data_IF_321452760703
#
_entry.id   IF_321452760703
#
_cell.length_a   1.000
_cell.length_b   1.000
_cell.length_c   1.000
_cell.angle_alpha   90.00
_cell.angle_beta   90.00
_cell.angle_gamma   90.00
#
_symmetry.space_group_name_H-M   'P 1'
#
loop_
_entity.id
_entity.type
_entity.pdbx_description
1 polymer ?
#
# COMPACT_ATOMS: atom_id res chain seq x y z
N UNK A 1 19.84 -20.39 -8.32
CA UNK A 1 19.68 -20.04 -9.66
C UNK A 1 18.67 -20.27 -9.39
N UNK A 2 17.61 -18.89 -9.37
CA UNK A 2 15.98 -18.99 -9.37
C UNK A 2 15.32 -19.13 -11.02
N UNK A 3 14.86 -20.40 -10.79
CA UNK A 3 13.99 -20.96 -11.65
C UNK A 3 12.56 -20.54 -11.77
N UNK A 4 12.41 -19.95 -13.18
CA UNK A 4 11.10 -18.65 -13.65
C UNK A 4 10.51 -20.06 -13.99
N UNK A 5 9.26 -20.90 -13.43
CA UNK A 5 8.14 -21.10 -14.53
C UNK A 5 7.42 -20.23 -15.19
N UNK A 6 6.93 -20.89 -16.00
CA UNK A 6 5.64 -20.02 -17.07
C UNK A 6 4.69 -20.97 -16.33
N UNK A 7 3.67 -20.28 -15.88
CA UNK A 7 2.11 -20.67 -15.54
C UNK A 7 0.69 -19.85 -15.47
N UNK A 8 -0.34 -20.23 -15.55
CA UNK A 8 -1.45 -19.08 -15.73
C UNK A 8 -1.57 -19.01 -14.63
N UNK A 9 -2.32 -17.21 -14.20
CA UNK A 9 -3.03 -16.60 -13.28
C UNK A 9 -4.11 -17.43 -13.10
N UNK A 10 -4.48 -18.13 -12.34
CA UNK A 10 -6.06 -18.14 -11.69
C UNK A 10 -6.63 -17.82 -11.68
N UNK A 11 -6.71 -16.02 -11.70
CA UNK A 11 -7.53 -15.08 -11.12
C UNK A 11 -7.73 -14.49 -12.45
N UNK A 12 -6.73 -13.73 -13.80
CA UNK A 12 -7.24 -13.61 -14.83
C UNK A 12 -6.53 -14.23 -15.95
N UNK A 13 -6.73 -15.58 -15.66
CA UNK A 13 -6.17 -16.69 -17.01
C UNK A 13 -4.76 -16.15 -17.55
N UNK A 14 -4.04 -15.41 -17.71
CA UNK A 14 -2.88 -14.52 -18.04
C UNK A 14 -1.80 -15.83 -18.00
N UNK A 15 -1.27 -15.86 -18.90
CA UNK A 15 0.20 -16.81 -18.58
C UNK A 15 1.16 -15.90 -18.72
N UNK A 16 1.55 -16.42 -17.13
CA UNK A 16 3.11 -15.17 -16.61
C UNK A 16 3.86 -16.03 -16.19
N UNK A 17 5.06 -15.40 -15.52
CA UNK A 17 6.22 -16.29 -15.21
C UNK A 17 6.10 -15.66 -13.54
N UNK A 18 6.20 -17.82 -13.01
CA UNK A 18 5.88 -17.46 -11.64
C UNK A 18 7.23 -18.02 -11.16
N UNK A 19 7.83 -17.11 -9.61
CA UNK A 19 8.65 -17.31 -9.01
C UNK A 19 8.26 -18.35 -7.71
N UNK A 20 8.39 -19.53 -7.19
CA UNK A 20 8.88 -19.73 -5.91
C UNK A 20 9.80 -19.05 -4.78
N UNK A 21 9.06 -18.75 -3.81
CA UNK A 21 10.07 -17.73 -2.34
C UNK A 21 9.54 -18.29 -1.33
N UNK A 22 9.84 -18.92 -0.28
CA UNK A 22 9.27 -19.16 1.18
C UNK A 22 7.78 -19.45 1.33
N UNK A 23 7.62 -20.78 0.25
CA UNK A 23 6.16 -21.30 0.61
C UNK A 23 5.48 -20.32 -0.44
N UNK A 24 5.58 -19.71 -1.03
CA UNK A 24 4.29 -18.99 -2.53
C UNK A 24 4.90 -18.66 -3.39
N UNK A 25 4.55 -19.29 -4.50
CA UNK A 25 4.06 -19.08 -5.58
C UNK A 25 3.79 -17.23 -6.11
N UNK A 26 5.09 -16.71 -6.78
CA UNK A 26 4.66 -15.50 -6.72
C UNK A 26 4.68 -15.48 -8.63
N UNK A 27 3.07 -14.63 -8.77
CA UNK A 27 3.15 -14.39 -9.83
C UNK A 27 3.13 -13.22 -10.35
N UNK A 28 4.14 -13.04 -11.95
CA UNK A 28 4.49 -11.79 -11.98
C UNK A 28 4.30 -10.96 -13.11
N UNK A 29 3.35 -9.41 -13.27
CA UNK A 29 2.98 -8.83 -14.42
C UNK A 29 1.97 -9.43 -15.27
N UNK A 30 1.19 -9.70 -14.03
CA UNK A 30 -0.44 -10.01 -15.01
C UNK A 30 -1.31 -9.48 -14.76
N UNK A 31 -2.52 -9.32 -15.66
CA UNK A 31 -3.32 -8.42 -15.19
C UNK A 31 -4.04 -8.06 -14.15
N UNK A 32 -3.59 -9.00 -12.84
CA UNK A 32 -3.76 -9.04 -11.44
C UNK A 32 -2.79 -7.73 -10.56
N UNK A 33 -1.76 -7.86 -11.20
CA UNK A 33 -0.85 -7.38 -10.77
C UNK A 33 0.02 -6.69 -11.88
N UNK A 34 -0.34 -5.68 -12.54
CA UNK A 34 0.66 -4.80 -13.83
C UNK A 34 1.95 -4.55 -13.54
N UNK A 35 3.08 -4.31 -14.01
CA UNK A 35 4.11 -4.07 -13.56
C UNK A 35 4.68 -4.55 -11.68
N UNK A 36 4.02 -5.24 -11.71
CA UNK A 36 4.27 -6.08 -10.05
C UNK A 36 4.17 -7.65 -9.73
N UNK A 37 3.74 -8.03 -9.19
CA UNK A 37 2.99 -9.36 -8.47
C UNK A 37 2.81 -9.71 -7.08
N UNK A 38 1.85 -10.75 -7.64
CA UNK A 38 1.59 -10.84 -6.04
C UNK A 38 1.57 -12.45 -5.49
N UNK A 39 1.64 -12.85 -4.68
CA UNK A 39 2.03 -14.09 -4.08
C UNK A 39 0.74 -15.39 -3.66
N UNK A 40 0.96 -16.27 -4.18
CA UNK A 40 -0.28 -17.45 -3.78
C UNK A 40 0.63 -18.42 -2.75
N UNK A 41 0.23 -18.94 -1.82
CA UNK A 41 0.17 -19.96 -0.56
C UNK A 41 0.63 -21.19 -1.72
N UNK A 42 1.29 -22.10 -1.17
CA UNK A 42 1.51 -23.13 -2.28
C UNK A 42 0.33 -24.33 -2.40
N UNK A 43 0.20 -24.27 -0.62
CA UNK A 43 -1.55 -25.05 -0.73
C UNK A 43 -2.77 -24.41 -0.91
N UNK A 44 -2.52 -23.36 -1.07
CA UNK A 44 -4.03 -22.65 -1.73
C UNK A 44 -4.09 -22.72 -3.21
N UNK A 45 -3.35 -23.27 -3.98
CA UNK A 45 -3.26 -23.31 -5.62
C UNK A 45 -4.22 -24.58 -5.60
N UNK A 46 -4.40 -25.47 -5.30
CA UNK A 46 -5.09 -26.65 -5.57
C UNK A 46 -6.86 -26.53 -5.04
N UNK A 47 -6.77 -25.97 -3.89
CA UNK A 47 -8.24 -25.77 -3.26
C UNK A 47 -9.09 -24.80 -4.47
N UNK A 48 -8.22 -23.55 -4.72
CA UNK A 48 -8.90 -22.35 -5.69
C UNK A 48 -9.20 -22.91 -7.38
N UNK A 49 -7.78 -23.96 -7.29
CA UNK A 49 -8.50 -24.71 -9.18
C UNK A 49 -9.41 -25.37 -8.82
N UNK A 50 -9.70 -26.29 -7.87
CA UNK A 50 -10.95 -27.20 -7.51
C UNK A 50 -12.23 -26.88 -7.31
N UNK A 51 -12.37 -25.27 -7.09
CA UNK A 51 -13.89 -24.19 -7.36
C UNK A 51 -14.48 -24.63 -8.31
N UNK A 52 -15.95 -24.79 -8.78
CA UNK A 52 -16.92 -24.51 -9.23
C UNK A 52 -16.32 -23.65 -10.15
N UNK A 53 -16.83 -24.20 -11.29
CA UNK A 53 -17.21 -22.53 -12.42
C UNK A 53 -18.14 -21.66 -12.05
N UNK A 54 -19.26 -21.57 -11.19
CA UNK A 54 -20.10 -20.43 -10.88
C UNK A 54 -19.51 -19.92 -9.24
N UNK A 55 -18.47 -20.89 -8.61
CA UNK A 55 -17.76 -19.82 -7.33
C UNK A 55 -16.56 -18.92 -8.21
N UNK A 56 -15.70 -19.36 -9.18
CA UNK A 56 -14.82 -18.70 -9.88
C UNK A 56 -15.22 -17.93 -10.70
N UNK A 57 -16.15 -17.61 -11.18
CA UNK A 57 -16.72 -16.92 -11.89
C UNK A 57 -17.50 -15.45 -10.70
N UNK A 58 -18.15 -15.58 -9.93
CA UNK A 58 -18.48 -14.91 -8.98
C UNK A 58 -17.30 -14.35 -7.90
N UNK A 59 -16.00 -15.29 -7.65
CA UNK A 59 -15.05 -14.46 -6.78
C UNK A 59 -13.34 -14.03 -7.74
N UNK A 60 -13.30 -14.92 -8.73
CA UNK A 60 -11.87 -14.62 -9.05
C UNK A 60 -11.92 -13.30 -9.98
N UNK A 61 -12.90 -12.29 -10.42
CA UNK A 61 -12.99 -10.91 -10.55
C UNK A 61 -12.50 -10.18 -9.90
N UNK A 62 -13.35 -10.97 -8.18
CA UNK A 62 -12.85 -9.86 -7.28
C UNK A 62 -11.76 -10.07 -6.46
N UNK A 63 -11.53 -11.18 -6.69
CA UNK A 63 -9.72 -11.06 -6.36
C UNK A 63 -8.86 -10.60 -7.16
N UNK A 64 -9.12 -10.49 -8.51
CA UNK A 64 -8.05 -10.35 -9.64
C UNK A 64 -8.21 -8.39 -8.84
N UNK A 65 -9.52 -7.79 -9.03
CA UNK A 65 -9.40 -6.30 -8.31
C UNK A 65 -8.85 -5.96 -7.26
N UNK A 66 -9.17 -6.63 -5.95
CA UNK A 66 -8.25 -6.63 -4.89
C UNK A 66 -6.94 -6.77 -4.78
N UNK A 67 -6.51 -7.85 -5.58
CA UNK A 67 -4.71 -7.93 -5.91
C UNK A 67 -4.24 -6.43 -6.76
N UNK A 68 -5.43 -6.22 -7.85
CA UNK A 68 -4.43 -5.18 -8.72
C UNK A 68 -5.11 -3.60 -7.52
N UNK A 69 -5.58 -3.44 -7.12
CA UNK A 69 -6.11 -2.16 -6.12
C UNK A 69 -4.99 -2.25 -5.60
N UNK A 70 -4.53 -3.38 -4.31
CA UNK A 70 -3.47 -3.56 -3.59
C UNK A 70 -2.40 -3.06 -3.99
N UNK A 71 -1.62 -3.54 -5.17
CA UNK A 71 -0.42 -3.92 -5.42
C UNK A 71 -0.26 -2.59 -6.21
N UNK A 72 -1.38 -1.76 -7.06
CA UNK A 72 -1.06 -0.36 -7.36
C UNK A 72 -1.10 0.89 -6.13
N UNK A 73 -1.31 0.16 -4.81
CA UNK A 73 -1.10 0.98 -3.65
C UNK A 73 0.11 0.69 -3.26
N UNK A 74 1.01 -0.05 -4.05
CA UNK A 74 2.50 -0.79 -3.32
C UNK A 74 2.09 -1.96 -1.99
N UNK A 75 1.48 -2.28 -1.92
CA UNK A 75 0.94 -3.70 -0.76
C UNK A 75 1.52 -4.44 -1.16
N UNK A 76 2.10 -5.44 -0.40
CA UNK A 76 2.48 -6.98 -0.72
C UNK A 76 1.25 -7.78 -1.15
N UNK A 77 1.01 -8.26 -1.31
CA UNK A 77 -0.13 -9.33 -1.42
C UNK A 77 0.29 -10.50 -1.21
N UNK A 78 -0.37 -11.43 -0.71
CA UNK A 78 0.01 -13.24 -0.42
C UNK A 78 -1.64 -13.62 -0.07
N UNK A 79 -1.97 -14.29 -1.15
CA UNK A 79 -3.27 -14.66 -0.50
C UNK A 79 -2.94 -16.15 -0.46
N UNK A 80 -4.16 -16.27 0.45
CA UNK A 80 -4.42 -18.16 0.56
C UNK A 80 -5.89 -18.10 0.56
N UNK A 81 -6.46 -19.59 0.49
CA UNK A 81 -7.37 -20.24 0.53
C UNK A 81 -8.57 -19.64 1.02
N UNK A 82 -8.04 -19.19 2.73
CA UNK A 82 -9.42 -18.74 3.60
C UNK A 82 -9.45 -17.66 3.09
N UNK A 83 -8.33 -16.73 2.56
CA UNK A 83 -8.68 -14.93 2.18
C UNK A 83 -9.49 -14.84 1.37
N UNK A 84 -10.35 -16.11 0.59
CA UNK A 84 -11.21 -15.57 -0.34
C UNK A 84 -12.55 -15.40 0.38
N UNK A 85 -13.03 -15.96 1.60
CA UNK A 85 -14.21 -15.44 2.30
C UNK A 85 -14.08 -14.05 2.65
N UNK A 86 -12.71 -14.29 3.34
CA UNK A 86 -12.14 -12.59 4.06
C UNK A 86 -12.24 -11.36 3.27
N UNK A 87 -11.90 -12.07 1.96
CA UNK A 87 -11.54 -10.64 0.77
C UNK A 87 -13.25 -10.33 0.56
N UNK A 88 -13.99 -11.34 -0.01
CA UNK A 88 -15.65 -11.28 -0.61
C UNK A 88 -16.41 -10.65 0.51
N UNK A 89 -16.31 -10.72 2.08
CA UNK A 89 -16.92 -10.49 2.75
C UNK A 89 -16.76 -8.66 3.44
N UNK A 90 -15.34 -8.58 2.99
CA UNK A 90 -14.70 -7.30 3.29
C UNK A 90 -15.53 -5.74 3.24
N UNK A 91 -15.77 -5.30 4.21
CA UNK A 91 -16.63 -3.66 3.60
C UNK A 91 -16.23 -3.05 2.67
N UNK A 92 -14.76 -3.00 2.49
CA UNK A 92 -14.09 -2.64 1.69
C UNK A 92 -14.36 -2.81 -0.27
N UNK A 93 -14.98 -3.96 -0.08
CA UNK A 93 -15.04 -4.73 -1.59
C UNK A 93 -16.35 -3.76 -2.21
N UNK A 94 -16.71 -3.00 -3.09
CA UNK A 94 -17.23 -2.15 -3.42
C UNK A 94 -18.42 -3.12 -4.39
N UNK A 95 -19.74 -3.07 -3.41
CA UNK A 95 -21.09 -3.37 -4.14
C UNK A 95 -21.77 -2.92 -4.60
N UNK A 96 -21.66 -1.24 -5.03
CA UNK A 96 -22.74 -0.79 -5.67
C UNK A 96 -22.12 0.00 -7.12
N UNK A 97 -22.71 0.22 -8.06
CA UNK A 97 -22.12 1.25 -9.34
C UNK A 97 -21.31 2.31 -8.95
N UNK A 98 -22.39 2.96 -7.59
CA UNK A 98 -21.25 4.21 -7.43
C UNK A 98 -19.93 3.82 -6.59
N UNK A 99 -20.08 3.08 -5.95
CA UNK A 99 -18.64 2.46 -5.53
C UNK A 99 -17.97 2.04 -6.07
N UNK A 100 -18.34 1.67 -6.89
CA UNK A 100 -17.18 0.56 -8.09
C UNK A 100 -16.74 1.59 -9.03
N UNK A 101 -17.85 3.02 -9.51
CA UNK A 101 -16.85 4.21 -10.02
C UNK A 101 -16.08 4.94 -8.98
N UNK A 102 -15.97 5.21 -7.81
CA UNK A 102 -15.19 5.82 -7.18
C UNK A 102 -13.80 5.09 -7.46
N UNK A 103 -13.78 3.45 -7.28
CA UNK A 103 -12.41 2.71 -7.62
C UNK A 103 -12.00 3.26 -8.86
N UNK A 104 -12.78 4.08 -10.16
CA UNK A 104 -12.02 4.20 -11.13
C UNK A 104 -11.34 5.56 -11.28
N UNK A 105 -12.28 6.01 -10.26
CA UNK A 105 -11.72 7.58 -10.28
C UNK A 105 -10.34 7.85 -9.34
N UNK A 106 -10.61 7.07 -8.26
CA UNK A 106 -9.17 6.71 -7.33
C UNK A 106 -8.30 6.43 -8.11
N UNK A 107 -8.36 5.28 -9.40
CA UNK A 107 -7.29 4.94 -9.90
C UNK A 107 -6.52 5.97 -10.37
N UNK A 108 -7.93 6.67 -11.38
CA UNK A 108 -7.37 7.70 -12.05
C UNK A 108 -6.43 8.83 -11.44
N UNK A 109 -7.04 9.17 -10.34
CA UNK A 109 -6.28 10.04 -8.96
C UNK A 109 -4.79 9.73 -8.66
N UNK A 110 -4.62 8.54 -8.53
CA UNK A 110 -3.30 7.93 -8.48
C UNK A 110 -2.44 8.19 -9.66
N UNK A 111 -3.15 8.11 -10.55
CA UNK A 111 -1.49 7.55 -11.73
C UNK A 111 -2.03 9.43 -12.55
N UNK A 112 -2.15 10.47 -11.79
CA UNK A 112 -2.04 11.63 -12.42
C UNK A 112 -1.96 12.69 -11.12
N UNK A 113 -1.40 13.88 -11.92
CA UNK A 113 -0.76 15.08 -10.70
C UNK A 113 -1.62 15.96 -10.49
N UNK A 114 -2.95 16.01 -11.72
CA UNK A 114 -3.90 16.58 -11.53
C UNK A 114 -4.86 16.39 -12.40
N UNK A 115 -6.36 17.23 -12.34
CA UNK A 115 -7.05 17.41 -13.12
C UNK A 115 -6.74 17.51 -14.85
N UNK A 116 -7.37 16.41 -15.21
CA UNK A 116 -7.18 16.70 -17.02
C UNK A 116 -5.85 16.17 -17.85
N UNK A 117 -5.19 15.36 -16.84
CA UNK A 117 -4.04 14.71 -17.25
C UNK A 117 -4.31 13.15 -17.51
N UNK A 118 -3.88 13.09 -18.70
CA UNK A 118 -4.15 11.43 -19.41
C UNK A 118 -3.88 10.44 -18.83
N UNK A 119 -4.31 9.46 -18.46
CA UNK A 119 -3.95 8.24 -18.31
C UNK A 119 -4.67 7.35 -19.47
N UNK A 120 -3.53 6.41 -19.97
CA UNK A 120 -3.80 5.49 -20.62
C UNK A 120 -4.14 4.39 -20.20
N UNK A 121 -5.50 3.21 -20.09
CA UNK A 121 -5.64 2.15 -19.40
C UNK A 121 -5.38 1.14 -20.97
N UNK A 122 -4.12 0.75 -20.78
CA UNK A 122 -3.94 -0.32 -21.93
C UNK A 122 -4.98 -1.42 -21.69
N UNK A 123 -5.17 -2.15 -22.60
CA UNK A 123 -6.34 -3.35 -22.87
C UNK A 123 -7.59 -2.95 -22.13
N UNK A 124 -8.24 -1.71 -22.01
CA UNK A 124 -9.54 -1.40 -21.09
C UNK A 124 -9.70 -2.58 -21.26
N UNK A 125 -10.81 -3.07 -22.47
CA UNK A 125 -11.86 -4.53 -22.49
C UNK A 125 -11.16 -5.64 -21.66
N UNK A 126 -10.10 -5.39 -20.93
CA UNK A 126 -10.22 -6.52 -20.26
C UNK A 126 -9.71 -6.25 -18.71
N UNK A 127 -9.62 -5.04 -18.34
CA UNK A 127 -9.36 -3.93 -17.58
C UNK A 127 -10.84 -3.73 -16.81
N UNK A 128 -11.73 -4.55 -16.30
CA UNK A 128 -13.26 -4.98 -15.39
C UNK A 128 -12.19 -5.04 -14.08
N UNK A 129 -11.16 -5.24 -13.70
CA UNK A 129 -10.76 -5.47 -12.08
C UNK A 129 -10.54 -4.36 -11.79
N UNK A 130 -10.48 -3.12 -12.63
CA UNK A 130 -10.30 -1.62 -12.19
C UNK A 130 -11.59 -1.28 -11.57
N UNK A 131 -12.59 -1.56 -11.59
CA UNK A 131 -14.05 -1.10 -10.82
C UNK A 131 -14.73 -2.17 -9.66
N UNK A 132 -14.02 -3.36 -9.74
CA UNK A 132 -14.16 -4.53 -9.19
C UNK A 132 -15.67 -5.29 -9.75
N UNK A 133 -16.04 -5.07 -11.28
CA UNK A 133 -16.71 -5.36 -11.97
C UNK A 133 -16.64 -7.05 -12.27
N UNK A 134 -17.80 -7.33 -12.53
CA UNK A 134 -17.62 -8.90 -12.83
C UNK A 134 -17.65 -9.07 -14.12
N UNK A 135 -17.94 -8.07 -14.94
CA UNK A 135 -17.88 -8.34 -16.95
C UNK A 135 -17.59 -7.06 -17.05
N UNK A 136 -17.09 -7.14 -18.31
CA UNK A 136 -17.09 -5.70 -19.09
C UNK A 136 -18.02 -4.91 -19.45
N UNK A 137 -19.06 -5.67 -19.85
CA UNK A 137 -20.32 -4.49 -19.96
C UNK A 137 -20.64 -3.89 -18.38
N UNK A 138 -20.04 -4.51 -17.29
CA UNK A 138 -20.54 -3.25 -16.21
C UNK A 138 -19.16 -2.62 -15.90
N UNK A 139 -18.39 -2.89 -16.62
CA UNK A 139 -17.24 -1.79 -16.06
C UNK A 139 -17.53 -0.93 -17.23
N UNK A 140 -18.22 -0.92 -18.80
CA UNK A 140 -18.57 -0.08 -20.17
C UNK A 140 -19.88 1.22 -19.55
N UNK A 141 -20.79 0.16 -18.44
CA UNK A 141 -21.57 1.05 -17.81
C UNK A 141 -21.19 2.00 -16.78
N UNK A 142 -20.59 1.51 -15.73
CA UNK A 142 -19.71 2.32 -15.04
C UNK A 142 -18.81 3.93 -15.49
N UNK A 143 -18.61 3.17 -17.10
CA UNK A 143 -17.42 4.44 -17.16
C UNK A 143 -18.23 5.32 -18.04
N UNK A 144 -19.54 5.10 -18.98
CA UNK A 144 -20.25 5.82 -19.34
C UNK A 144 -20.81 6.82 -18.58
N UNK A 145 -21.42 6.08 -17.49
CA UNK A 145 -22.02 6.55 -16.55
C UNK A 145 -21.27 8.06 -15.34
N UNK A 146 -20.10 7.71 -15.13
CA UNK A 146 -19.01 8.69 -14.77
C UNK A 146 -18.93 9.63 -15.88
N UNK A 147 -19.08 9.44 -17.09
CA UNK A 147 -18.40 10.45 -17.99
C UNK A 147 -19.68 11.17 -18.25
N UNK A 148 -20.81 10.59 -18.36
CA UNK A 148 -22.50 11.25 -18.78
C UNK A 148 -22.64 12.50 -16.93
N UNK A 149 -22.06 11.97 -16.07
CA UNK A 149 -22.54 13.19 -14.58
C UNK A 149 -20.90 13.33 -14.78
N UNK A 150 -20.40 14.05 -15.63
CA UNK A 150 -18.95 14.88 -15.94
C UNK A 150 -17.84 14.66 -14.76
N UNK A 151 -17.70 13.26 -13.91
CA UNK A 151 -16.49 12.99 -13.56
C UNK A 151 -15.58 12.66 -14.43
N UNK A 152 -15.66 11.94 -15.27
CA UNK A 152 -14.15 11.64 -16.45
C UNK A 152 -14.61 12.27 -18.05
N UNK A 153 -13.71 12.33 -18.45
CA UNK A 153 -13.37 12.52 -20.31
C UNK A 153 -12.61 11.26 -20.65
N UNK A 154 -13.11 10.87 -21.54
CA UNK A 154 -12.84 9.75 -22.06
C UNK A 154 -12.90 9.09 -23.73
N UNK A 155 -11.75 9.31 -24.44
CA UNK A 155 -11.27 8.71 -25.65
C UNK A 155 -10.70 7.70 -25.84
N UNK A 156 -11.48 6.79 -26.49
CA UNK A 156 -10.68 5.63 -26.61
C UNK A 156 -10.07 4.98 -24.97
N UNK A 157 -9.02 4.67 -24.87
CA UNK A 157 -8.44 4.12 -24.03
C UNK A 157 -8.28 4.82 -23.06
N UNK A 158 -7.89 5.96 -23.45
CA UNK A 158 -7.72 7.63 -22.76
C UNK A 158 -8.94 8.21 -21.69
N UNK A 159 -8.09 8.77 -20.53
CA UNK A 159 -8.92 8.86 -19.32
C UNK A 159 -8.47 9.71 -19.00
N UNK A 160 -9.29 11.17 -18.90
CA UNK A 160 -8.98 12.19 -17.59
C UNK A 160 -9.57 12.40 -16.70
N UNK A 161 -9.49 12.65 -15.32
CA UNK A 161 -9.91 13.22 -15.03
C UNK A 161 -10.68 14.58 -14.91
N UNK A 162 -11.83 14.88 -14.62
CA UNK A 162 -12.66 16.21 -14.58
C UNK A 162 -12.28 17.04 -13.48
N UNK A 163 -12.04 18.32 -13.39
CA UNK A 163 -12.22 19.50 -11.85
C UNK A 163 -12.61 18.46 -10.86
N UNK A 164 -14.32 18.14 -11.28
CA UNK A 164 -15.31 17.36 -10.59
C UNK A 164 -14.86 15.95 -10.18
N UNK A 165 -14.46 15.43 -11.19
CA UNK A 165 -13.85 14.13 -10.89
C UNK A 165 -12.74 14.23 -10.11
N UNK A 166 -11.96 15.11 -9.98
CA UNK A 166 -10.57 14.93 -9.27
C UNK A 166 -11.24 15.26 -8.01
N UNK A 167 -11.95 16.34 -7.85
CA UNK A 167 -12.52 16.29 -5.92
C UNK A 167 -13.61 15.36 -5.60
N UNK A 168 -13.76 14.41 -6.13
CA UNK A 168 -14.65 13.16 -6.04
C UNK A 168 -13.81 12.51 -5.66
N UNK A 169 -12.89 12.00 -6.70
CA UNK A 169 -11.60 10.92 -6.43
C UNK A 169 -10.81 11.57 -5.21
N UNK A 170 -10.40 12.45 -4.79
CA UNK A 170 -9.93 12.96 -2.99
C UNK A 170 -10.81 12.52 -1.92
N UNK A 171 -12.16 12.97 -2.23
CA UNK A 171 -13.05 13.10 -1.23
C UNK A 171 -13.55 11.03 -1.04
N UNK A 172 -13.72 10.62 -2.10
CA UNK A 172 -14.06 9.15 -1.80
C UNK A 172 -12.72 8.07 -1.57
N UNK A 173 -11.66 8.83 -1.68
CA UNK A 173 -10.31 8.03 -1.28
C UNK A 173 -10.24 8.17 0.51
N UNK A 174 -11.68 7.24 1.03
CA UNK A 174 -11.40 6.93 1.72
C UNK A 174 -10.17 5.96 1.73
N UNK A 175 -8.61 6.19 2.24
CA UNK A 175 -7.19 5.95 2.46
C UNK A 175 -6.92 5.54 1.19
N UNK A 176 -5.91 6.20 0.52
CA UNK A 176 -4.45 5.63 0.32
C UNK A 176 -4.60 4.38 1.59
N UNK A 177 -4.28 3.35 1.37
CA UNK A 177 -3.44 2.69 2.43
C UNK A 177 -2.53 3.19 2.41
N UNK A 178 -2.75 3.82 3.94
CA UNK A 178 -1.76 5.08 4.36
C UNK A 178 -0.46 3.87 4.71
N UNK A 179 0.79 4.21 3.97
CA UNK A 179 1.81 3.14 3.73
C UNK A 179 2.28 3.15 5.47
N UNK A 180 2.23 1.77 5.92
CA UNK A 180 2.61 1.95 7.15
C UNK A 180 3.89 2.40 7.14
N UNK A 181 3.69 3.25 8.51
CA UNK A 181 4.84 3.96 8.94
C UNK A 181 5.39 3.90 10.51
N UNK A 182 6.26 3.88 10.95
CA UNK A 182 6.88 3.23 12.64
C UNK A 182 7.92 4.55 12.79
N UNK A 183 7.10 5.22 14.60
CA UNK A 183 8.05 6.10 14.93
C UNK A 183 8.47 5.39 16.19
N UNK A 184 9.91 5.36 15.89
CA UNK A 184 10.85 5.00 16.94
C UNK A 184 11.07 6.41 17.49
N UNK A 185 10.87 6.78 19.15
CA UNK A 185 11.58 7.83 20.07
C UNK A 185 12.16 7.22 20.37
N UNK A 186 12.87 8.00 20.92
CA UNK A 186 14.67 7.76 21.97
C UNK A 186 13.94 8.29 23.64
N UNK A 187 12.97 8.74 23.40
CA UNK A 187 12.53 9.28 24.71
C UNK A 187 10.91 9.85 24.69
N UNK A 188 10.33 8.59 25.05
CA UNK A 188 8.26 8.51 25.07
C UNK A 188 8.41 9.56 26.48
N UNK A 189 8.52 10.97 26.65
CA UNK A 189 7.99 12.05 27.19
C UNK A 189 6.14 12.04 26.56
N UNK A 190 5.83 12.12 27.44
CA UNK A 190 3.91 12.46 27.74
C UNK A 190 4.21 13.46 25.92
N UNK A 191 4.83 15.00 26.56
CA UNK A 191 4.92 16.02 25.60
C UNK A 191 5.31 15.89 24.58
N UNK A 192 6.42 15.18 24.41
CA UNK A 192 7.02 14.99 22.99
C UNK A 192 5.89 13.99 21.97
N UNK A 193 5.65 13.34 22.74
CA UNK A 193 5.02 12.60 22.14
C UNK A 193 3.64 12.66 21.53
N UNK A 194 2.55 13.90 22.78
CA UNK A 194 1.44 14.66 22.05
C UNK A 194 2.18 15.97 20.61
N UNK A 195 3.27 16.62 20.85
CA UNK A 195 3.65 16.86 19.52
C UNK A 195 3.80 16.38 18.49
N UNK A 196 3.98 15.52 18.79
CA UNK A 196 4.11 14.63 17.20
C UNK A 196 2.86 13.99 16.41
N UNK A 197 2.20 13.60 17.68
CA UNK A 197 0.98 13.16 17.35
C UNK A 197 -0.13 14.15 16.77
N UNK A 198 0.55 15.46 17.34
CA UNK A 198 -0.78 16.97 17.14
C UNK A 198 -0.13 17.56 15.79
N UNK A 199 1.07 17.32 15.33
CA UNK A 199 1.71 18.10 14.48
C UNK A 199 2.70 17.14 13.55
N UNK A 200 3.24 16.10 13.58
CA UNK A 200 4.28 15.21 12.32
C UNK A 200 3.44 14.38 11.98
N UNK A 201 2.82 13.79 13.00
CA UNK A 201 1.38 12.74 12.12
C UNK A 201 0.59 13.35 11.12
N UNK A 202 0.03 14.79 11.59
CA UNK A 202 -0.88 14.76 10.41
C UNK A 202 -0.46 15.15 9.26
N UNK A 203 0.99 15.48 9.12
CA UNK A 203 1.40 15.64 7.85
C UNK A 203 2.04 14.64 7.18
N UNK A 204 2.86 13.40 7.71
CA UNK A 204 2.75 11.88 7.82
C UNK A 204 1.53 11.32 6.73
N UNK A 205 0.28 11.72 7.17
CA UNK A 205 -0.48 11.16 6.85
C UNK A 205 -1.20 11.95 5.39
N UNK A 206 -0.84 13.42 5.35
CA UNK A 206 -0.75 13.83 4.02
C UNK A 206 0.19 13.75 3.04
N UNK A 207 1.12 13.47 3.57
CA UNK A 207 2.27 12.12 2.71
C UNK A 207 2.05 10.85 2.04
N UNK A 208 0.87 10.52 2.69
CA UNK A 208 0.02 9.62 2.74
C UNK A 208 0.85 8.07 3.52
N UNK A 209 1.12 8.18 4.06
CA UNK A 209 1.60 6.88 5.42
C UNK A 209 0.77 6.76 6.47
N UNK A 210 0.97 5.88 7.78
CA UNK A 210 -0.16 5.74 8.36
C UNK A 210 1.16 5.71 9.43
N UNK A 211 1.44 6.82 9.99
CA UNK A 211 2.52 6.65 11.23
C UNK A 211 1.96 6.11 12.75
N UNK A 212 2.49 5.27 12.91
CA UNK A 212 2.21 4.79 14.68
C UNK A 212 3.60 4.91 15.14
N UNK A 213 3.41 4.86 16.62
CA UNK A 213 4.45 4.44 17.20
C UNK A 213 4.59 3.24 17.44
N UNK A 214 6.13 2.99 17.24
CA UNK A 214 6.57 1.73 17.58
C UNK A 214 6.81 1.32 18.68
N UNK A 215 5.82 1.22 20.14
CA UNK A 215 5.60 0.96 21.15
C UNK A 215 6.60 0.33 22.13
N UNK A 216 7.37 0.78 22.93
CA UNK A 216 8.43 0.58 23.86
C UNK A 216 7.82 0.96 25.29
N UNK A 217 6.53 0.02 25.35
CA UNK A 217 6.19 0.27 26.46
C UNK A 217 7.05 -0.83 27.57
N UNK A 218 7.74 -0.46 28.41
CA UNK A 218 8.81 -0.81 29.06
C UNK A 218 8.38 -0.61 30.39
N UNK A 219 7.77 0.35 30.89
CA UNK A 219 7.54 0.49 31.58
C UNK A 219 6.14 0.96 32.24
N UNK A 220 4.82 -0.04 31.78
CA UNK A 220 3.68 0.21 31.98
C UNK A 220 3.18 -1.04 31.72
N UNK A 221 3.82 -2.46 30.48
CA UNK A 221 3.36 -3.20 30.74
C UNK A 221 3.92 -4.52 31.27
N UNK A 222 2.83 -4.97 31.85
CA UNK A 222 3.41 -6.35 32.55
C UNK A 222 4.40 -7.64 31.59
N UNK A 223 4.21 -7.13 30.94
CA UNK A 223 4.32 -8.34 29.66
C UNK A 223 5.51 -7.58 28.56
N UNK A 224 6.39 -7.91 28.31
CA UNK A 224 6.96 -7.02 26.99
C UNK A 224 6.99 -7.98 25.68
N UNK A 225 6.89 -7.32 24.40
CA UNK A 225 6.53 -7.85 23.39
C UNK A 225 7.82 -8.66 22.83
N UNK A 226 7.60 -10.03 22.35
CA UNK A 226 8.69 -10.68 22.43
C UNK A 226 8.86 -9.83 20.71
N UNK A 227 10.56 -9.96 20.41
CA UNK A 227 11.04 -8.69 19.45
C UNK A 227 11.20 -9.81 18.23
N UNK A 228 10.79 -10.98 18.04
CA UNK A 228 10.24 -11.49 16.96
C UNK A 228 8.82 -10.91 16.23
N UNK A 229 7.95 -10.42 16.92
CA UNK A 229 6.66 -9.58 16.62
C UNK A 229 6.85 -8.51 16.48
N UNK A 230 7.33 -7.65 17.16
CA UNK A 230 8.22 -6.73 16.76
C UNK A 230 8.97 -6.32 14.83
N UNK A 231 9.74 -7.04 15.13
CA UNK A 231 10.22 -7.01 13.86
C UNK A 231 9.53 -7.52 12.19
N UNK A 232 8.46 -8.15 12.89
CA UNK A 232 7.32 -9.15 11.89
C UNK A 232 6.87 -7.39 11.60
N UNK A 233 6.50 -6.83 12.35
CA UNK A 233 5.69 -5.55 12.77
C UNK A 233 6.54 -4.58 11.42
N UNK A 234 7.54 -4.18 11.95
CA UNK A 234 8.90 -3.44 10.91
C UNK A 234 9.03 -3.83 10.16
N UNK A 235 8.50 -5.55 9.32
CA UNK A 235 8.63 -6.30 8.25
C UNK A 235 7.70 -5.77 6.88
N UNK A 236 6.66 -5.52 7.93
CA UNK A 236 5.19 -5.00 7.07
C UNK A 236 5.49 -3.13 6.59
N UNK A 237 6.58 -2.37 7.40
CA UNK A 237 6.04 -1.04 7.21
C UNK A 237 6.82 -0.81 6.03
N UNK A 238 6.81 0.85 5.21
CA UNK A 238 7.22 1.25 4.29
C UNK A 238 8.48 2.17 4.71
N UNK A 239 8.32 3.13 5.86
CA UNK A 239 8.92 4.23 6.25
C UNK A 239 9.20 3.67 7.66
N UNK A 240 10.50 3.76 8.06
CA UNK A 240 10.91 3.82 9.79
C UNK A 240 11.49 5.00 10.15
N UNK A 241 10.74 5.86 10.60
CA UNK A 241 11.41 6.79 11.38
C UNK A 241 12.23 6.57 12.70
N UNK A 242 13.40 7.05 13.05
CA UNK A 242 14.24 6.35 13.82
C UNK A 242 14.61 8.12 14.68
N UNK A 243 14.22 7.80 15.93
CA UNK A 243 15.10 9.16 16.72
C UNK A 243 16.46 8.62 17.42
N UNK A 244 17.61 9.13 17.07
CA UNK A 244 19.00 8.57 17.55
C UNK A 244 19.10 9.55 18.73
N UNK A 245 18.89 10.68 19.05
CA UNK A 245 18.96 11.26 20.64
C UNK A 245 19.53 10.42 21.58
N UNK A 246 19.12 9.41 22.13
CA UNK A 246 19.80 8.63 22.80
C UNK A 246 19.58 7.20 22.69
N UNK A 247 20.50 6.94 21.68
CA UNK A 247 20.17 5.16 20.46
C UNK A 247 20.80 4.17 21.58
N UNK A 248 19.79 3.00 21.74
CA UNK A 248 19.88 1.94 21.91
C UNK A 248 20.64 0.66 21.23
N UNK A 249 21.02 -0.59 22.03
CA UNK A 249 21.11 -1.91 21.90
C UNK A 249 19.77 -2.35 20.55
N UNK A 250 18.65 -2.07 21.03
CA UNK A 250 17.23 -2.38 20.41
C UNK A 250 17.10 -1.63 19.12
N UNK A 251 17.10 -0.43 19.08
CA UNK A 251 17.07 0.87 17.92
C UNK A 251 18.08 0.33 17.16
N UNK A 252 19.51 -0.73 17.23
CA UNK A 252 20.32 -0.91 16.13
C UNK A 252 20.20 -2.02 15.70
N UNK A 253 19.11 -2.90 16.22
CA UNK A 253 18.87 -4.17 16.08
C UNK A 253 17.77 -4.25 14.88
N UNK A 254 16.71 -2.99 15.29
CA UNK A 254 15.71 -2.88 14.42
C UNK A 254 15.75 -1.77 13.03
N UNK A 255 16.65 -0.96 13.28
CA UNK A 255 17.54 -0.51 12.40
C UNK A 255 18.00 -1.25 10.86
N UNK A 256 19.26 -2.06 11.66
CA UNK A 256 19.90 -3.18 10.59
C UNK A 256 18.35 -4.08 10.31
N UNK A 257 17.81 -4.64 10.68
CA UNK A 257 16.77 -5.29 10.44
C UNK A 257 16.26 -4.48 8.92
N UNK A 258 15.49 -3.65 9.36
CA UNK A 258 14.80 -2.63 8.25
C UNK A 258 15.78 -2.26 7.12
N UNK A 259 17.12 -2.02 7.46
CA UNK A 259 18.20 -2.16 6.21
C UNK A 259 17.98 -3.18 5.28
N UNK A 260 18.05 -4.62 6.02
CA UNK A 260 18.15 -5.36 5.77
C UNK A 260 17.12 -5.65 4.84
N UNK A 261 15.95 -5.56 4.89
CA UNK A 261 14.31 -5.74 4.03
C UNK A 261 13.94 -4.27 3.04
N UNK A 262 14.90 -3.38 3.01
CA UNK A 262 15.08 -2.60 2.52
C UNK A 262 13.64 -1.85 2.40
N UNK A 263 13.75 -1.31 3.91
CA UNK A 263 12.85 -0.36 3.96
C UNK A 263 13.82 1.39 4.13
N UNK A 264 12.54 2.07 3.79
CA UNK A 264 13.42 3.39 4.19
C UNK A 264 13.48 3.79 5.22
N UNK A 265 14.44 4.15 5.75
CA UNK A 265 14.63 4.84 7.32
C UNK A 265 14.74 6.58 7.29
N UNK A 266 14.18 7.09 7.83
CA UNK A 266 14.79 8.70 8.06
C UNK A 266 15.18 8.99 9.67
N UNK A 267 16.13 9.05 9.53
CA UNK A 267 17.01 9.28 11.04
C UNK A 267 16.68 10.51 11.57
N UNK A 268 16.70 10.79 12.80
CA UNK A 268 16.09 12.24 13.08
C UNK A 268 16.83 12.24 14.85
N UNK A 269 17.35 13.74 14.85
CA UNK A 269 18.13 13.94 16.39
C UNK A 269 18.11 15.22 16.76
N UNK A 270 17.69 15.03 18.00
CA UNK A 270 17.72 16.90 19.01
C UNK A 270 19.14 16.73 18.67
N UNK A 271 19.96 16.65 18.80
CA UNK A 271 21.22 16.72 18.87
C UNK A 271 21.72 16.64 17.75
N UNK A 272 22.91 17.77 17.32
CA UNK A 272 23.94 17.92 16.16
C UNK A 272 25.04 17.43 16.18
N UNK A 273 25.82 17.44 17.15
CA UNK A 273 27.30 16.53 17.16
C UNK A 273 27.02 15.30 17.99
N UNK A 274 26.27 14.10 17.67
CA UNK A 274 26.62 13.58 17.94
C UNK A 274 27.45 12.22 17.18
N UNK A 275 27.97 11.37 18.18
CA UNK A 275 29.03 10.58 17.18
C UNK A 275 28.63 9.08 17.03
N UNK A 276 27.72 8.79 15.72
CA UNK A 276 27.22 8.08 14.82
C UNK A 276 27.78 6.97 13.30
N UNK A 277 27.02 5.95 13.79
CA UNK A 277 27.91 4.73 13.04
C UNK A 277 28.05 5.91 11.10
N UNK A 278 29.40 5.08 10.34
CA UNK A 278 29.23 5.89 9.02
C UNK A 278 28.43 5.44 8.46
N UNK A 279 27.43 6.22 7.63
CA UNK A 279 26.01 6.34 6.69
C UNK A 279 24.52 6.48 7.87
N UNK A 280 24.68 6.84 8.82
CA UNK A 280 23.66 7.26 9.58
C UNK A 280 23.84 8.88 9.46
N UNK A 281 22.87 9.80 9.21
CA UNK A 281 22.80 11.03 9.07
C UNK A 281 21.52 11.73 9.26
N UNK A 282 21.35 12.21 10.45
CA UNK A 282 20.16 12.70 11.39
C UNK A 282 19.42 14.06 11.11
N UNK A 283 18.50 13.72 10.57
CA UNK A 283 17.51 15.14 10.35
C UNK A 283 17.70 15.97 11.83
N UNK A 284 18.87 17.33 12.16
CA UNK A 284 18.53 17.80 13.25
C UNK A 284 17.05 18.44 13.45
N UNK A 285 16.50 18.41 14.36
CA UNK A 285 15.11 19.21 14.96
C UNK A 285 15.68 19.96 16.04
N UNK A 286 15.17 20.91 16.54
CA UNK A 286 14.71 21.57 17.84
C UNK A 286 13.09 21.91 18.07
N UNK A 287 12.08 21.45 17.43
CA UNK A 287 10.94 21.36 17.43
C UNK A 287 10.36 20.86 16.46
N UNK A 288 8.69 20.52 16.66
CA UNK A 288 8.18 19.66 15.62
C UNK A 288 7.62 20.32 14.12
N UNK A 289 7.71 21.69 14.33
CA UNK A 289 7.34 22.22 13.10
C UNK A 289 8.60 22.50 12.25
N UNK A 290 9.90 22.38 12.58
CA UNK A 290 11.20 22.67 11.68
C UNK A 290 11.25 21.10 11.31
N UNK A 291 11.21 20.14 11.97
CA UNK A 291 10.78 18.57 11.89
C UNK A 291 9.77 18.28 10.07
N UNK A 292 8.99 18.75 10.60
CA UNK A 292 7.70 18.72 9.73
C UNK A 292 8.23 19.51 7.99
N UNK A 293 9.14 20.58 8.13
CA UNK A 293 9.73 21.13 7.17
C UNK A 293 10.72 20.13 6.50
N UNK A 294 11.39 19.64 6.97
CA UNK A 294 12.91 18.66 6.68
C UNK A 294 12.20 17.29 6.45
N UNK A 295 11.34 16.91 7.15
CA UNK A 295 10.85 15.47 6.64
C UNK A 295 9.89 15.85 5.22
N UNK A 296 9.21 17.18 5.00
CA UNK A 296 8.68 17.35 3.40
C UNK A 296 9.39 17.56 2.77
N UNK A 297 10.64 18.20 2.73
CA UNK A 297 11.91 18.19 1.44
C UNK A 297 12.69 17.36 1.27
N UNK A 298 12.57 15.65 2.61
CA UNK A 298 13.03 14.98 1.97
C UNK A 298 12.23 13.79 1.16
N UNK A 299 11.36 13.87 1.65
CA UNK A 299 9.82 12.73 1.35
C UNK A 299 9.55 13.26 -0.26
N UNK A 300 9.54 14.73 -0.50
CA UNK A 300 9.04 14.94 -1.46
C UNK A 300 9.94 15.26 -2.80
N UNK A 301 11.31 14.70 -2.64
CA UNK A 301 12.40 14.87 -3.32
C UNK A 301 12.53 13.37 -4.21
N UNK A 302 11.95 12.44 -4.23
CA UNK A 302 11.70 11.54 -5.22
C UNK A 302 11.11 12.05 -6.75
#
# INVERSE_FOLDING_TARGET
MEVLESKRCLFCDELVKVKRKGGNEWYIDCMCAPGGSYGLREDSYEPLRLLSYSEKRNSFPILSAYIREQTDCDEKVILTYEDLVTILQSPQIPITTEEKGNRLLRYLHRHTTGPGEAVVINQFSQSYNLTYSLTLQELVFITEKLKEDGYIERIGSTFKLTEKGWVEAANTASGKALKPCYVQLSNHNESISRDWLETVFPRLIQLGYAPKFLEEDLSLRLDPKPIETVLQEISNCKLLVVDVTEPTAELWLRAGFAIGNEIQIIWTSQVADQQLPQGVRPLVWQDAEELVRVLQKVLTKE
#
